data_IF_052886507764
#
_entry.id   IF_052886507764
#
_cell.length_a   1.000
_cell.length_b   1.000
_cell.length_c   1.000
_cell.angle_alpha   90.00
_cell.angle_beta   90.00
_cell.angle_gamma   90.00
#
_symmetry.space_group_name_H-M   'P 1'
#
loop_
_entity.id
_entity.type
_entity.pdbx_description
1 polymer ?
#
# COMPACT_ATOMS: atom_id res chain seq x y z
N UNK A 1 8.57 30.16 -1.88
CA UNK A 1 8.87 28.86 -2.74
C UNK A 1 7.62 28.73 -3.93
N UNK A 2 8.17 28.75 -5.38
CA UNK A 2 6.76 28.23 -6.49
C UNK A 2 6.68 26.72 -6.02
N UNK A 3 5.45 26.70 -6.48
CA UNK A 3 4.96 25.26 -6.03
C UNK A 3 5.64 24.47 -6.82
N UNK A 4 5.86 24.74 -8.18
CA UNK A 4 6.44 24.24 -8.81
C UNK A 4 8.22 23.55 -8.91
N UNK A 5 8.77 24.00 -8.01
CA UNK A 5 10.20 23.86 -7.44
C UNK A 5 9.77 22.62 -5.75
N UNK A 6 8.59 22.86 -5.30
CA UNK A 6 8.28 21.80 -4.49
C UNK A 6 8.10 20.66 -4.94
N UNK A 7 7.52 20.60 -6.00
CA UNK A 7 6.82 19.10 -7.26
C UNK A 7 8.41 18.61 -6.94
N UNK A 8 9.14 19.00 -7.58
CA UNK A 8 10.64 18.71 -8.17
C UNK A 8 11.38 18.28 -7.23
N UNK A 9 11.24 18.98 -6.19
CA UNK A 9 12.16 18.25 -4.52
C UNK A 9 11.50 17.23 -3.85
N UNK A 10 10.30 17.34 -4.03
CA UNK A 10 9.28 16.21 -3.23
C UNK A 10 9.83 14.94 -4.20
N UNK A 11 9.29 15.49 -5.67
CA UNK A 11 9.50 14.10 -6.51
C UNK A 11 11.47 13.84 -7.02
N UNK A 12 12.12 14.03 -6.21
CA UNK A 12 13.29 13.92 -6.56
C UNK A 12 13.66 12.86 -5.10
N UNK A 13 13.04 13.57 -3.89
CA UNK A 13 13.39 13.12 -3.34
C UNK A 13 12.62 11.78 -2.93
N UNK A 14 11.55 11.44 -3.64
CA UNK A 14 10.77 9.91 -3.91
C UNK A 14 10.93 8.91 -4.47
N UNK A 15 11.92 9.37 -5.61
CA UNK A 15 12.76 8.77 -6.34
C UNK A 15 13.74 7.83 -5.23
N UNK A 16 14.74 9.20 -4.96
CA UNK A 16 15.82 8.69 -3.96
C UNK A 16 15.16 7.57 -3.19
N UNK A 17 14.51 7.81 -2.62
CA UNK A 17 13.34 7.16 -1.23
C UNK A 17 12.91 5.60 -2.07
N UNK A 18 12.97 5.59 -3.28
CA UNK A 18 12.16 4.30 -4.24
C UNK A 18 13.53 3.50 -4.73
N UNK A 19 14.68 4.07 -4.71
CA UNK A 19 15.72 3.33 -5.03
C UNK A 19 16.25 2.95 -3.52
N UNK A 20 16.38 3.55 -2.62
CA UNK A 20 16.57 2.65 -0.98
C UNK A 20 15.93 1.98 -0.85
N UNK A 21 14.49 1.74 -0.94
CA UNK A 21 13.42 1.09 -0.92
C UNK A 21 13.70 -0.76 -1.70
N UNK A 22 14.44 -0.16 -2.50
CA UNK A 22 14.60 -1.33 -3.76
C UNK A 22 15.31 -2.33 -3.82
N UNK A 23 16.96 -1.31 -2.92
CA UNK A 23 18.24 -1.51 -2.59
C UNK A 23 17.94 -2.32 -1.06
N UNK A 24 17.12 -2.45 -0.13
CA UNK A 24 17.00 -2.77 1.02
C UNK A 24 15.75 -3.10 1.27
N UNK A 25 14.71 -4.36 0.42
CA UNK A 25 13.35 -4.42 0.52
C UNK A 25 13.09 -4.92 2.12
N UNK A 26 13.83 -5.73 2.89
CA UNK A 26 13.02 -5.84 3.78
C UNK A 26 13.12 -4.64 4.98
N UNK A 27 14.24 -3.42 4.98
CA UNK A 27 13.89 -2.50 6.11
C UNK A 27 12.41 -1.89 5.14
N UNK A 28 12.61 -1.72 4.29
CA UNK A 28 11.37 -1.12 3.68
C UNK A 28 9.90 -1.68 4.07
N UNK A 29 9.88 -3.05 4.17
CA UNK A 29 9.04 -3.38 4.32
C UNK A 29 8.38 -3.42 5.50
N UNK A 30 9.02 -3.81 6.33
CA UNK A 30 9.60 -3.01 7.94
C UNK A 30 8.79 -1.67 8.28
N UNK A 31 9.42 -1.08 7.25
CA UNK A 31 9.25 0.45 7.77
C UNK A 31 7.67 0.54 7.24
N UNK A 32 6.90 0.41 6.10
CA UNK A 32 5.52 0.22 6.27
C UNK A 32 4.70 -0.55 6.88
N UNK A 33 5.31 -1.52 7.62
CA UNK A 33 4.51 -2.45 8.76
C UNK A 33 4.39 -1.76 9.49
N UNK A 34 5.25 -1.01 10.19
CA UNK A 34 5.29 0.16 11.13
C UNK A 34 4.61 1.44 10.80
N UNK A 35 4.68 1.76 9.70
CA UNK A 35 4.09 3.44 9.15
C UNK A 35 2.13 2.56 9.62
N UNK A 36 1.83 1.36 9.16
CA UNK A 36 0.79 0.80 8.86
C UNK A 36 0.22 0.94 10.45
N UNK A 37 1.21 0.14 11.01
CA UNK A 37 0.73 -0.06 12.26
C UNK A 37 0.42 1.15 13.57
N UNK A 38 0.85 2.53 12.92
CA UNK A 38 0.87 3.82 13.76
C UNK A 38 0.24 4.14 13.66
N UNK A 39 -0.46 4.16 11.88
CA UNK A 39 -1.55 4.66 11.77
C UNK A 39 -2.86 3.91 12.20
N UNK A 40 -2.73 2.22 12.91
CA UNK A 40 -3.77 1.75 13.36
C UNK A 40 -4.02 1.83 14.75
N UNK A 41 -2.47 2.41 15.14
CA UNK A 41 -2.68 2.74 16.84
C UNK A 41 -3.17 4.56 16.66
N UNK A 42 -3.51 5.22 15.70
CA UNK A 42 -3.80 6.74 15.85
C UNK A 42 -5.25 6.40 15.72
N UNK A 43 -5.58 5.77 14.37
CA UNK A 43 -6.73 5.28 14.25
C UNK A 43 -7.92 5.32 15.37
N UNK A 44 -7.47 4.12 16.21
CA UNK A 44 -8.25 3.57 17.18
C UNK A 44 -8.16 4.30 18.66
N UNK A 45 -7.18 5.08 19.03
CA UNK A 45 -7.17 6.57 19.64
C UNK A 45 -8.32 6.73 19.58
N UNK A 46 -8.14 7.88 18.51
CA UNK A 46 -9.41 8.52 17.29
C UNK A 46 -10.50 8.15 17.90
N UNK A 47 -10.77 6.43 17.65
CA UNK A 47 -12.40 5.92 17.38
C UNK A 47 -12.61 5.70 19.05
N UNK A 48 -11.78 5.60 19.80
CA UNK A 48 -12.19 5.21 21.61
C UNK A 48 -11.94 6.50 21.93
N UNK A 49 -11.59 7.73 21.08
CA UNK A 49 -11.98 9.08 21.59
C UNK A 49 -13.36 9.71 20.95
N UNK A 50 -13.85 9.68 19.59
CA UNK A 50 -15.61 9.76 19.81
C UNK A 50 -16.26 9.10 19.97
N UNK A 51 -15.89 7.86 20.35
CA UNK A 51 -16.63 7.14 21.71
C UNK A 51 -17.13 7.60 22.83
N UNK A 52 -16.07 7.94 23.19
CA UNK A 52 -16.21 8.75 25.01
C UNK A 52 -17.30 9.84 24.91
N UNK A 53 -17.21 10.94 23.47
CA UNK A 53 -17.75 12.09 23.14
C UNK A 53 -19.50 11.94 23.13
N UNK A 54 -20.01 10.83 22.41
CA UNK A 54 -21.15 10.15 21.75
C UNK A 54 -21.98 9.45 22.95
N UNK A 55 -22.30 9.73 23.96
CA UNK A 55 -23.21 9.40 24.91
C UNK A 55 -24.35 8.39 24.70
N UNK A 56 -25.11 8.29 23.06
CA UNK A 56 -26.13 8.03 22.78
C UNK A 56 -26.10 6.91 21.67
N UNK A 57 -25.14 6.41 20.96
CA UNK A 57 -24.76 5.74 20.23
C UNK A 57 -25.40 3.99 20.47
N UNK A 58 -26.89 3.88 20.31
CA UNK A 58 -27.08 2.21 20.36
C UNK A 58 -25.77 1.10 20.10
N UNK A 59 -24.75 1.74 19.13
CA UNK A 59 -23.57 0.54 18.40
C UNK A 59 -22.36 1.22 19.75
N UNK A 60 -22.46 1.29 21.12
CA UNK A 60 -21.55 2.08 21.38
C UNK A 60 -20.66 0.19 22.19
N UNK A 61 -21.26 -0.73 22.31
CA UNK A 61 -20.32 -1.49 22.41
C UNK A 61 -19.93 -1.92 20.97
N UNK A 62 -20.42 -2.26 19.93
CA UNK A 62 -19.63 -2.43 19.30
C UNK A 62 -18.94 -1.41 18.20
N UNK A 63 -18.42 -0.39 18.73
CA UNK A 63 -17.68 0.48 18.10
C UNK A 63 -16.62 0.19 19.48
N UNK A 64 -16.75 0.43 20.20
CA UNK A 64 -15.69 0.27 21.35
C UNK A 64 -15.19 -1.16 20.88
N UNK A 65 -16.00 -2.02 20.39
CA UNK A 65 -15.01 -3.55 20.05
C UNK A 65 -13.93 -3.16 19.12
N UNK A 66 -14.56 -2.42 17.85
CA UNK A 66 -13.56 -2.22 17.00
C UNK A 66 -12.53 -1.58 17.38
N UNK A 67 -12.12 -0.34 18.21
CA UNK A 67 -11.90 0.50 18.46
C UNK A 67 -10.96 0.00 19.25
N UNK A 68 -10.93 -0.91 19.87
CA UNK A 68 -9.98 -2.08 20.93
C UNK A 68 -9.54 -2.90 20.08
N UNK A 69 -9.88 -3.55 19.21
CA UNK A 69 -9.22 -4.17 17.89
C UNK A 69 -8.34 -3.63 17.27
N UNK A 70 -8.50 -2.23 16.72
CA UNK A 70 -7.86 -1.43 15.83
C UNK A 70 -6.54 -0.87 16.81
N UNK A 71 -6.70 -1.19 17.92
CA UNK A 71 -5.40 -0.45 18.91
C UNK A 71 -4.59 -1.43 19.02
N UNK A 72 -5.27 -2.92 19.63
CA UNK A 72 -4.30 -4.08 19.76
C UNK A 72 -4.03 -4.39 18.25
N UNK A 73 -4.33 -4.48 17.14
CA UNK A 73 -3.67 -4.52 15.88
C UNK A 73 -2.69 -3.76 16.00
N UNK A 74 -2.81 -2.13 15.97
CA UNK A 74 -1.86 -1.21 16.02
C UNK A 74 -0.66 -1.60 17.36
N UNK A 75 -0.17 -2.12 18.43
CA UNK A 75 0.26 -2.69 19.35
C UNK A 75 1.18 -3.70 18.77
N UNK A 76 0.23 -4.92 17.78
CA UNK A 76 0.73 -6.23 17.95
C UNK A 76 1.60 -5.79 16.90
N UNK A 77 1.29 -4.96 15.55
CA UNK A 77 2.40 -4.68 14.58
C UNK A 77 3.23 -3.94 14.89
N UNK A 78 3.72 -3.07 15.76
CA UNK A 78 4.66 -2.16 16.48
C UNK A 78 5.65 -2.63 17.29
N UNK A 79 5.03 -3.63 17.54
CA UNK A 79 5.76 -4.50 19.22
C UNK A 79 6.67 -6.00 18.28
N UNK A 80 5.48 -6.31 17.03
CA UNK A 80 6.44 -7.78 15.87
C UNK A 80 6.18 -7.25 14.80
N UNK A 81 7.13 -6.41 14.25
CA UNK A 81 7.19 -5.80 13.00
C UNK A 81 7.15 -7.33 11.80
N UNK A 82 8.05 -8.08 11.93
CA UNK A 82 8.44 -9.04 11.24
C UNK A 82 7.13 -9.76 11.17
N UNK A 83 6.15 -10.02 12.07
CA UNK A 83 5.06 -10.75 12.32
C UNK A 83 3.78 -9.77 11.38
N UNK A 84 3.90 -8.89 11.39
CA UNK A 84 2.98 -7.50 10.99
C UNK A 84 3.16 -8.08 9.59
N UNK A 85 4.25 -7.92 8.95
CA UNK A 85 4.99 -8.13 8.01
C UNK A 85 4.36 -8.92 6.47
N UNK A 86 4.62 -10.15 7.53
CA UNK A 86 3.93 -11.47 6.95
C UNK A 86 2.27 -11.28 7.19
N UNK A 87 1.11 -11.18 8.06
CA UNK A 87 0.19 -10.64 8.16
C UNK A 87 -0.38 -9.46 6.94
N UNK A 88 0.61 -8.36 6.47
CA UNK A 88 0.14 -7.48 5.46
C UNK A 88 0.60 -8.19 4.31
N UNK A 89 1.83 -9.02 3.99
CA UNK A 89 1.79 -9.56 2.80
C UNK A 89 0.64 -10.38 2.54
N UNK A 90 -0.12 -11.58 3.54
CA UNK A 90 -1.12 -12.13 3.22
C UNK A 90 -1.85 -11.47 2.64
N UNK A 91 -2.93 -10.51 3.26
CA UNK A 91 -3.47 -9.67 2.81
C UNK A 91 -3.21 -8.77 1.74
N UNK A 92 -2.04 -8.37 0.97
CA UNK A 92 -1.68 -8.13 -0.17
C UNK A 92 -1.68 -9.18 -1.52
N UNK A 93 -1.43 -10.65 -1.02
CA UNK A 93 -0.90 -11.88 -1.56
C UNK A 93 -2.78 -12.19 -1.78
N UNK A 94 -3.62 -12.33 -0.89
CA UNK A 94 -5.55 -12.17 -1.33
C UNK A 94 -5.92 -11.22 -2.39
N UNK A 95 -5.54 -9.93 -2.14
CA UNK A 95 -5.82 -8.80 -3.04
C UNK A 95 -5.31 -9.14 -4.46
N UNK A 96 -4.19 -9.61 -4.71
CA UNK A 96 -3.62 -9.30 -5.65
C UNK A 96 -4.13 -10.88 -6.01
N UNK A 97 -4.37 -11.40 -5.82
CA UNK A 97 -5.26 -13.01 -6.16
C UNK A 97 -6.59 -12.73 -6.70
N UNK A 98 -7.16 -12.03 -5.82
CA UNK A 98 -8.85 -11.72 -6.47
C UNK A 98 -8.83 -10.67 -7.39
N UNK A 99 -8.04 -10.13 -7.83
CA UNK A 99 -7.69 -9.18 -8.70
C UNK A 99 -7.06 -9.52 -9.82
N UNK A 100 -6.42 -10.52 -9.69
CA UNK A 100 -5.98 -11.16 -11.11
C UNK A 100 -7.12 -12.02 -11.39
N UNK A 101 -8.08 -12.93 -10.61
CA UNK A 101 -8.66 -13.34 -11.08
C UNK A 101 -10.01 -12.25 -12.05
N UNK A 102 -10.30 -11.37 -11.38
CA UNK A 102 -11.14 -9.99 -11.65
C UNK A 102 -10.44 -9.61 -13.27
N UNK A 103 -9.02 -9.55 -13.24
CA UNK A 103 -8.88 -8.74 -14.46
C UNK A 103 -8.79 -9.92 -15.64
N UNK A 104 -8.98 -11.14 -15.37
CA UNK A 104 -8.70 -12.63 -16.60
C UNK A 104 -10.35 -12.34 -16.68
N UNK A 105 -11.13 -12.55 -15.76
CA UNK A 105 -12.70 -12.33 -16.30
C UNK A 105 -13.13 -11.33 -16.84
N UNK A 106 -12.26 -10.04 -16.93
CA UNK A 106 -12.64 -9.13 -17.83
C UNK A 106 -11.87 -9.42 -19.27
N UNK A 107 -10.87 -9.43 -19.33
CA UNK A 107 -9.98 -10.02 -20.47
C UNK A 107 -10.77 -10.74 -21.20
N UNK A 108 -11.43 -11.91 -20.79
CA UNK A 108 -12.74 -12.81 -21.78
C UNK A 108 -13.72 -12.12 -21.90
N UNK A 109 -14.57 -10.79 -21.38
CA UNK A 109 -15.58 -10.01 -22.47
C UNK A 109 -14.93 -9.31 -23.12
N UNK A 110 -13.35 -8.83 -23.75
CA UNK A 110 -12.40 -8.10 -24.31
C UNK A 110 -11.64 -8.73 -25.34
N UNK A 111 -11.98 -9.78 -25.40
CA UNK A 111 -11.71 -10.34 -26.43
C UNK A 111 -12.21 -10.04 -27.73
N UNK A 112 -11.11 -9.68 -28.97
CA UNK A 112 -10.95 -8.72 -29.92
C UNK A 112 -10.47 -7.28 -29.93
N UNK A 113 -10.40 -6.93 -28.88
CA UNK A 113 -9.54 -5.50 -29.16
C UNK A 113 -8.58 -5.60 -28.56
N UNK A 114 -7.37 -4.88 -29.00
CA UNK A 114 -5.78 -5.11 -29.04
C UNK A 114 -5.41 -4.95 -27.26
N UNK A 115 -6.37 -4.47 -26.28
CA UNK A 115 -6.08 -4.54 -25.22
C UNK A 115 -5.99 -6.07 -24.44
N UNK A 116 -6.85 -6.71 -25.11
CA UNK A 116 -7.00 -8.07 -24.88
C UNK A 116 -5.95 -9.06 -23.89
N UNK A 117 -4.92 -8.82 -24.55
CA UNK A 117 -3.63 -9.63 -24.78
C UNK A 117 -2.52 -8.81 -22.93
N UNK A 118 -3.11 -7.49 -23.22
CA UNK A 118 -2.23 -6.76 -22.05
C UNK A 118 -2.89 -6.93 -20.56
N UNK A 119 -4.66 -7.19 -20.74
CA UNK A 119 -5.19 -7.37 -19.62
C UNK A 119 -4.61 -8.74 -19.10
N UNK A 120 -5.64 -9.63 -20.04
CA UNK A 120 -4.69 -11.62 -19.86
C UNK A 120 -3.57 -11.74 -19.12
N UNK A 121 -2.58 -10.56 -19.09
CA UNK A 121 -1.09 -10.66 -19.06
C UNK A 121 -1.14 -10.31 -17.62
N UNK A 122 -1.49 -8.87 -17.65
CA UNK A 122 -1.48 -8.65 -16.31
C UNK A 122 -2.29 -9.01 -15.45
N UNK A 123 -3.54 -9.70 -15.74
CA UNK A 123 -4.48 -10.90 -14.75
C UNK A 123 -4.12 -11.83 -14.40
N UNK A 124 -3.14 -12.75 -15.54
CA UNK A 124 -2.26 -13.61 -15.00
C UNK A 124 -0.97 -13.38 -13.67
N UNK A 125 -0.31 -12.42 -14.37
CA UNK A 125 0.96 -12.04 -13.55
C UNK A 125 0.94 -11.56 -12.18
N UNK A 126 -0.90 -10.93 -12.16
CA UNK A 126 -1.03 -10.71 -10.96
C UNK A 126 -2.12 -11.90 -9.65
N UNK A 127 -2.61 -12.52 -10.39
CA UNK A 127 -3.08 -14.08 -10.11
C UNK A 127 -1.70 -15.00 -9.53
N UNK A 128 -0.78 -15.24 -10.18
CA UNK A 128 0.65 -15.82 -10.00
C UNK A 128 0.98 -15.32 -8.89
N UNK A 129 1.41 -13.97 -8.74
CA UNK A 129 1.81 -13.22 -7.96
C UNK A 129 1.06 -13.84 -6.16
N UNK A 130 -0.31 -13.42 -6.54
CA UNK A 130 -1.18 -13.93 -5.39
C UNK A 130 -0.77 -15.44 -4.66
N UNK A 131 -0.78 -16.02 -5.75
CA UNK A 131 -0.56 -17.68 -5.55
C UNK A 131 1.25 -18.40 -4.88
N UNK A 132 1.61 -17.28 -5.67
CA UNK A 132 3.45 -17.33 -5.23
C UNK A 132 3.48 -17.10 -3.29
N UNK A 133 2.64 -15.61 -3.11
CA UNK A 133 2.67 -15.20 -1.92
C UNK A 133 2.02 -16.21 -1.02
N UNK A 134 1.47 -17.35 -1.19
CA UNK A 134 0.27 -18.63 -0.45
C UNK A 134 1.65 -19.72 0.10
N UNK A 135 2.31 -20.08 -0.83
CA UNK A 135 3.53 -20.76 -1.45
C UNK A 135 4.91 -20.60 -0.61
N UNK A 136 5.17 -19.60 -0.77
CA UNK A 136 6.57 -18.70 0.10
C UNK A 136 6.24 -17.37 0.88
N UNK A 137 4.87 -17.75 1.57
CA UNK A 137 4.62 -16.32 2.54
C UNK A 137 5.52 -15.66 3.26
N UNK A 138 6.46 -16.32 4.28
CA UNK A 138 7.75 -16.33 4.66
C UNK A 138 9.19 -15.46 3.70
N UNK A 139 9.18 -15.42 2.74
CA UNK A 139 10.07 -14.67 1.76
C UNK A 139 9.52 -13.76 0.98
N UNK A 140 7.78 -13.89 0.73
CA UNK A 140 7.15 -13.06 -0.15
C UNK A 140 6.76 -11.58 1.54
N UNK A 141 6.88 -11.71 2.49
CA UNK A 141 6.61 -11.19 3.68
C UNK A 141 7.61 -10.07 3.76
N UNK A 142 9.29 -10.60 3.98
CA UNK A 142 10.04 -9.77 3.78
C UNK A 142 10.86 -8.70 2.12
N UNK A 143 9.97 -9.16 1.36
CA UNK A 143 10.49 -8.45 0.43
C UNK A 143 9.58 -7.71 -0.47
N UNK A 144 8.30 -8.11 -0.73
CA UNK A 144 6.96 -7.76 -1.59
C UNK A 144 6.76 -6.43 -0.77
N UNK A 145 6.32 -6.29 -0.10
CA UNK A 145 5.74 -4.98 0.88
C UNK A 145 6.93 -3.79 0.14
N UNK A 146 7.80 -4.20 0.21
CA UNK A 146 9.44 -3.37 0.42
C UNK A 146 9.39 -2.61 -1.28
N UNK A 147 9.65 -3.99 -2.12
CA UNK A 147 9.32 -3.90 -3.71
C UNK A 147 8.14 -2.74 -3.79
N UNK A 148 6.69 -3.21 -3.47
CA UNK A 148 5.77 -2.07 -4.37
C UNK A 148 5.94 -0.89 -3.50
N UNK A 149 6.18 -1.01 -2.46
CA UNK A 149 6.37 0.44 -1.71
C UNK A 149 7.95 1.14 -2.74
N UNK A 150 8.64 0.64 -2.96
CA UNK A 150 10.12 1.27 -3.82
C UNK A 150 9.93 1.69 -5.26
N UNK A 151 9.17 0.46 -6.18
CA UNK A 151 7.58 0.90 -6.81
C UNK A 151 6.72 2.26 -7.12
N UNK A 152 6.26 1.86 -6.25
CA UNK A 152 5.46 2.74 -5.67
C UNK A 152 6.01 4.43 -5.88
N UNK A 153 7.42 4.82 -4.85
CA UNK A 153 7.76 5.61 -4.40
C UNK A 153 8.33 6.15 -6.28
N UNK A 154 9.26 5.23 -6.95
CA UNK A 154 9.68 5.65 -7.88
C UNK A 154 8.78 6.11 -9.53
N UNK A 155 7.12 5.77 -8.85
CA UNK A 155 6.00 6.00 -10.08
C UNK A 155 5.90 7.51 -9.54
N UNK A 156 5.09 7.97 -8.65
CA UNK A 156 4.96 8.56 -7.83
C UNK A 156 6.20 9.77 -7.62
N UNK A 157 7.02 9.82 -7.64
CA UNK A 157 8.46 10.53 -8.40
C UNK A 157 8.81 10.79 -9.32
N UNK A 158 8.63 9.99 -9.99
CA UNK A 158 8.55 9.99 -11.70
C UNK A 158 7.47 11.12 -12.01
N UNK A 159 6.53 11.27 -11.41
CA UNK A 159 5.18 11.96 -11.98
C UNK A 159 5.43 13.16 -11.78
N UNK A 160 5.38 13.33 -9.98
CA UNK A 160 6.01 14.78 -9.59
C UNK A 160 6.94 15.73 -10.30
N UNK A 161 8.16 14.48 -10.50
CA UNK A 161 9.41 15.60 -11.47
C UNK A 161 8.33 16.14 -12.80
N UNK A 162 8.06 15.25 -13.56
CA UNK A 162 6.74 15.47 -14.52
C UNK A 162 6.39 16.69 -14.63
N UNK A 163 5.21 16.80 -13.63
CA UNK A 163 4.45 17.80 -13.44
C UNK A 163 5.31 18.98 -13.25
N UNK A 164 6.28 19.15 -12.26
CA UNK A 164 7.12 19.82 -11.71
C UNK A 164 7.86 20.82 -12.64
N UNK A 165 8.18 19.91 -14.02
CA UNK A 165 8.97 20.51 -14.86
C UNK A 165 8.14 20.85 -16.09
N UNK A 166 6.76 20.52 -16.41
CA UNK A 166 5.70 21.20 -17.01
C UNK A 166 5.49 22.59 -16.41
N UNK A 167 4.77 22.44 -15.23
CA UNK A 167 4.40 23.93 -14.67
C UNK A 167 5.68 25.08 -14.68
N UNK A 168 6.80 24.70 -14.52
CA UNK A 168 8.05 25.76 -14.63
C UNK A 168 8.04 26.03 -16.07
N UNK A 169 7.26 25.37 -17.06
CA UNK A 169 7.15 25.53 -18.57
C UNK A 169 6.39 26.76 -18.63
N UNK A 170 4.99 26.38 -18.15
CA UNK A 170 3.63 27.19 -18.20
C UNK A 170 4.20 29.07 -17.75
N UNK A 171 4.72 28.83 -16.19
CA UNK A 171 4.89 29.65 -15.30
C UNK A 171 6.56 31.06 -16.17
N UNK A 172 6.85 30.54 -16.97
CA UNK A 172 7.56 31.28 -17.98
C UNK A 172 7.13 31.40 -19.07
#
# INVERSE_FOLDING_TARGET
MKASTAMLVIGVLLILGGIFALANPLAASIAVTTLVGAMFLVAGILQAWVLFQDIGAEHRLWNGFIALLTIVAGVWLLTNPLAGTVSLTLILGVVFFVMGIVRLMIAMRLTGTPFFWLMFLSGLASALIGVLVFTDFQSAATTLLGILLGVQLLAEGAGLVAIGLFSRRIDR
#
